data_IF_496977427196
#
_entry.id   IF_496977427196
#
_cell.length_a   1.000
_cell.length_b   1.000
_cell.length_c   1.000
_cell.angle_alpha   90.00
_cell.angle_beta   90.00
_cell.angle_gamma   90.00
#
_symmetry.space_group_name_H-M   'P 1'
#
loop_
_entity.id
_entity.type
_entity.pdbx_description
1 polymer ?
#
# COMPACT_ATOMS: atom_id res chain seq x y z
N UNK A 1 55.08 -24.89 50.37
CA UNK A 1 55.05 -23.21 51.04
C UNK A 1 55.00 -22.71 49.36
N UNK A 2 54.27 -21.85 49.01
CA UNK A 2 54.08 -20.05 48.18
C UNK A 2 54.34 -20.61 46.63
N UNK A 3 53.71 -20.59 45.55
CA UNK A 3 53.01 -19.39 44.84
C UNK A 3 53.55 -18.29 44.42
N UNK A 4 53.06 -18.23 43.40
CA UNK A 4 53.22 -16.84 42.49
C UNK A 4 54.41 -16.96 40.93
N UNK A 5 53.66 -17.14 39.89
CA UNK A 5 53.70 -16.30 38.64
C UNK A 5 53.45 -16.73 37.34
N UNK A 6 51.92 -17.07 36.84
CA UNK A 6 51.44 -15.94 36.88
C UNK A 6 52.35 -15.14 35.30
N UNK A 7 52.16 -15.31 34.36
CA UNK A 7 52.03 -14.45 33.03
C UNK A 7 51.42 -15.48 31.58
N UNK A 8 50.81 -15.96 31.81
CA UNK A 8 49.79 -16.12 30.52
C UNK A 8 49.51 -14.91 29.91
N UNK A 9 50.43 -15.39 28.45
CA UNK A 9 50.40 -13.83 27.66
C UNK A 9 49.04 -14.13 26.87
N UNK A 10 47.99 -13.72 27.14
CA UNK A 10 47.12 -13.57 26.67
C UNK A 10 47.42 -12.82 25.47
N UNK A 11 47.66 -13.23 24.00
CA UNK A 11 47.70 -12.65 23.01
C UNK A 11 46.57 -11.46 22.19
N UNK A 12 46.61 -10.15 22.40
CA UNK A 12 45.58 -9.39 21.66
C UNK A 12 45.75 -9.35 20.42
N UNK A 13 44.47 -9.96 19.75
CA UNK A 13 44.21 -9.38 18.57
C UNK A 13 43.21 -9.03 18.36
N UNK A 14 43.03 -8.08 17.65
CA UNK A 14 41.42 -7.58 17.06
C UNK A 14 41.03 -8.11 16.04
N UNK A 15 40.35 -9.22 15.76
CA UNK A 15 39.78 -9.64 14.67
C UNK A 15 38.05 -8.84 14.34
N UNK A 16 38.78 -7.76 13.79
CA UNK A 16 37.75 -6.89 12.85
C UNK A 16 37.34 -7.63 12.35
N UNK A 17 35.62 -6.88 12.18
CA UNK A 17 34.54 -7.22 11.20
C UNK A 17 33.82 -8.01 10.35
N UNK A 18 32.85 -8.62 11.42
CA UNK A 18 31.67 -9.35 10.56
C UNK A 18 30.62 -8.72 10.84
N UNK A 19 30.46 -7.83 10.28
CA UNK A 19 29.10 -6.76 10.39
C UNK A 19 28.47 -6.68 8.98
N UNK A 20 27.86 -7.91 8.73
CA UNK A 20 27.04 -8.19 7.71
C UNK A 20 25.74 -7.60 7.57
N UNK A 21 26.28 -6.16 6.91
CA UNK A 21 24.97 -5.16 6.69
C UNK A 21 24.01 -5.93 6.18
N UNK A 22 22.78 -5.74 6.53
CA UNK A 22 21.57 -6.43 5.59
C UNK A 22 22.11 -5.05 4.65
N UNK A 23 21.71 -6.01 3.24
CA UNK A 23 21.91 -5.15 2.24
C UNK A 23 20.42 -4.20 1.43
N UNK A 24 20.55 -2.97 2.45
CA UNK A 24 19.58 -2.06 2.05
C UNK A 24 19.11 -2.16 0.97
N UNK A 25 17.98 -2.83 0.47
CA UNK A 25 16.95 -2.84 -0.70
C UNK A 25 16.72 -1.21 -1.08
N UNK A 26 17.72 -0.95 -2.17
CA UNK A 26 17.29 0.64 -3.16
C UNK A 26 16.07 -0.38 -3.66
N UNK A 27 15.18 0.78 -3.77
CA UNK A 27 13.88 0.88 -4.09
C UNK A 27 14.12 1.31 -5.84
N UNK A 28 14.90 0.33 -6.77
CA UNK A 28 14.57 -0.12 -8.21
C UNK A 28 12.72 0.02 -8.08
N UNK A 29 12.24 1.04 -8.75
CA UNK A 29 11.41 0.69 -9.92
C UNK A 29 10.66 2.08 -9.54
N UNK A 30 11.25 2.67 -10.54
CA UNK A 30 10.39 3.63 -11.47
C UNK A 30 8.96 3.45 -11.89
N UNK A 31 8.23 2.92 -10.69
CA UNK A 31 6.68 3.04 -11.05
C UNK A 31 6.66 4.74 -10.91
N UNK A 32 6.17 5.22 -11.85
CA UNK A 32 5.23 6.69 -11.27
C UNK A 32 3.82 6.33 -10.44
N UNK A 33 4.27 6.43 -9.45
CA UNK A 33 3.35 6.50 -8.40
C UNK A 33 1.96 6.90 -9.21
N UNK A 34 1.02 6.20 -8.71
CA UNK A 34 -0.26 6.78 -8.92
C UNK A 34 -0.24 8.21 -8.71
N UNK A 35 -0.83 9.36 -8.77
CA UNK A 35 -0.65 10.49 -8.29
C UNK A 35 -2.35 11.43 -8.42
N UNK A 36 -2.43 11.75 -7.11
CA UNK A 36 -3.53 12.61 -7.27
C UNK A 36 -4.48 11.90 -5.78
N UNK A 37 -6.12 12.17 -6.08
CA UNK A 37 -6.73 12.09 -4.88
C UNK A 37 -7.62 11.63 -4.53
N UNK A 38 -8.12 10.86 -3.42
CA UNK A 38 -9.60 9.94 -3.67
C UNK A 38 -10.72 10.54 -2.68
N UNK A 39 -11.64 11.04 -2.83
CA UNK A 39 -12.51 11.58 -1.99
C UNK A 39 -13.36 10.56 -1.46
N UNK A 40 -13.85 10.09 -0.72
CA UNK A 40 -14.88 8.83 0.04
C UNK A 40 -16.15 10.18 0.64
N UNK A 41 -16.74 10.84 -0.74
CA UNK A 41 -17.96 11.84 -0.34
C UNK A 41 -18.94 11.87 1.22
N UNK A 42 -19.47 10.50 1.08
CA UNK A 42 -20.45 10.18 2.22
C UNK A 42 -19.99 10.32 3.56
N UNK A 43 -18.46 9.90 3.60
CA UNK A 43 -17.46 9.75 4.83
C UNK A 43 -16.97 11.12 5.08
N UNK A 44 -17.39 12.52 4.15
CA UNK A 44 -16.23 13.04 4.19
C UNK A 44 -14.91 13.09 4.62
N UNK A 45 -14.30 12.02 3.92
CA UNK A 45 -12.76 11.30 4.39
C UNK A 45 -12.06 11.51 2.87
N UNK A 46 -10.95 12.20 2.72
CA UNK A 46 -10.27 11.95 1.61
C UNK A 46 -8.60 11.49 2.29
N UNK A 47 -7.76 10.82 0.95
CA UNK A 47 -7.04 10.34 1.33
C UNK A 47 -6.03 10.17 -0.27
N UNK A 48 -4.81 10.38 -0.26
CA UNK A 48 -3.97 9.90 -1.43
C UNK A 48 -4.31 9.24 -2.13
N UNK A 49 -3.85 9.03 -3.49
CA UNK A 49 -4.37 7.58 -4.70
C UNK A 49 -2.63 7.03 -4.62
N UNK A 50 -2.67 6.04 -4.05
CA UNK A 50 -1.41 5.25 -4.17
C UNK A 50 -1.41 3.85 -5.08
N UNK A 51 -2.82 4.24 -6.29
CA UNK A 51 -2.79 3.15 -7.13
C UNK A 51 -3.67 1.85 -6.50
N UNK A 52 -3.65 2.14 -5.42
CA UNK A 52 -4.67 0.58 -5.28
C UNK A 52 -5.89 0.52 -5.02
N UNK A 53 -6.55 -0.62 -5.34
CA UNK A 53 -8.10 -0.76 -4.82
C UNK A 53 -8.49 0.70 -4.02
N UNK A 54 -9.36 1.23 -4.63
CA UNK A 54 -10.75 2.15 -3.81
C UNK A 54 -11.03 1.46 -1.99
N UNK A 55 -11.02 0.49 -2.40
CA UNK A 55 -11.76 -0.30 -1.37
C UNK A 55 -10.70 -0.70 -0.02
N UNK A 56 -9.43 -0.38 -0.28
CA UNK A 56 -8.01 -0.53 0.10
C UNK A 56 -7.58 0.87 0.85
N UNK A 57 -8.14 1.46 -0.29
CA UNK A 57 -7.49 3.11 0.50
C UNK A 57 -8.30 3.26 1.71
N UNK A 58 -10.35 3.33 0.93
CA UNK A 58 -10.49 3.76 2.08
C UNK A 58 -10.34 2.71 3.39
N UNK A 59 -10.44 1.19 3.28
CA UNK A 59 -10.17 0.59 4.57
C UNK A 59 -8.80 1.15 5.45
N UNK A 60 -7.71 1.86 5.02
CA UNK A 60 -6.79 2.28 5.25
C UNK A 60 -6.97 3.75 5.90
N UNK A 61 -8.33 4.64 5.84
CA UNK A 61 -8.33 5.06 6.27
C UNK A 61 -9.48 4.95 6.85
N UNK A 62 -9.82 3.90 7.86
CA UNK A 62 -11.04 3.73 8.42
C UNK A 62 -12.18 3.71 8.71
N UNK A 63 -12.59 3.02 7.18
CA UNK A 63 -13.82 3.44 6.66
C UNK A 63 -14.35 1.67 6.58
N UNK A 64 -15.88 1.27 6.47
CA UNK A 64 -15.68 -0.22 6.20
C UNK A 64 -16.68 -0.36 4.92
N UNK A 65 -16.48 -0.04 4.29
CA UNK A 65 -17.56 -0.28 3.14
C UNK A 65 -17.88 -1.50 2.74
N UNK A 66 -19.44 -2.08 2.45
CA UNK A 66 -19.61 -3.42 2.42
C UNK A 66 -18.71 -4.47 1.22
N UNK A 67 -18.60 -5.70 1.89
CA UNK A 67 -17.55 -5.97 0.80
C UNK A 67 -17.51 -7.74 1.30
N UNK A 68 -17.17 -8.37 0.08
CA UNK A 68 -17.64 -9.76 0.36
C UNK A 68 -16.19 -10.38 -0.30
N UNK A 69 -16.08 -11.21 -1.56
CA UNK A 69 -15.45 -11.94 -2.26
C UNK A 69 -14.19 -11.19 -2.48
N UNK A 70 -13.62 -9.91 -2.82
CA UNK A 70 -12.55 -8.67 -2.78
C UNK A 70 -11.92 -9.17 -4.39
N UNK A 71 -12.93 -9.99 -5.42
CA UNK A 71 -12.13 -10.41 -6.62
C UNK A 71 -13.39 -10.07 -7.81
N UNK A 72 -14.15 -9.01 -7.62
CA UNK A 72 -15.21 -8.24 -8.37
C UNK A 72 -16.03 -9.60 -8.88
N UNK A 73 -16.64 -10.29 -8.16
CA UNK A 73 -17.59 -11.52 -8.40
C UNK A 73 -18.48 -11.35 -7.89
N UNK A 74 -19.07 -10.89 -6.64
CA UNK A 74 -20.05 -10.99 -5.74
C UNK A 74 -20.59 -9.47 -5.53
N UNK A 75 -20.42 -8.68 -6.32
CA UNK A 75 -21.16 -7.46 -6.14
C UNK A 75 -21.54 -6.50 -5.36
N UNK A 76 -20.92 -7.61 -3.88
CA UNK A 76 -21.46 -6.67 -2.67
C UNK A 76 -20.69 -5.25 -3.08
N UNK A 77 -19.36 -4.79 -3.27
CA UNK A 77 -18.46 -4.12 -3.07
C UNK A 77 -19.19 -2.75 -4.05
N UNK A 78 -20.48 -2.93 -4.69
CA UNK A 78 -20.60 -1.39 -5.59
C UNK A 78 -20.65 -0.44 -5.28
N UNK A 79 -20.53 0.83 -5.77
CA UNK A 79 -20.21 2.07 -5.30
C UNK A 79 -20.71 2.94 -6.59
N UNK A 80 -21.09 4.32 -6.43
CA UNK A 80 -21.61 5.29 -7.11
C UNK A 80 -19.99 6.49 -7.45
N UNK A 81 -19.73 5.97 -8.74
CA UNK A 81 -18.54 7.08 -9.18
C UNK A 81 -18.91 8.64 -9.55
N UNK A 82 -18.42 9.25 -8.00
CA UNK A 82 -19.16 10.72 -8.28
C UNK A 82 -18.53 11.69 -9.36
N UNK A 83 -17.15 11.84 -9.22
CA UNK A 83 -16.49 11.92 -10.15
C UNK A 83 -15.01 11.51 -10.96
N UNK A 84 -14.13 12.22 -11.88
CA UNK A 84 -13.41 11.33 -12.39
C UNK A 84 -13.10 10.12 -12.67
N UNK A 85 -12.11 9.17 -13.46
CA UNK A 85 -11.95 8.37 -13.77
C UNK A 85 -11.00 7.07 -13.02
N UNK A 86 -12.02 6.00 -13.06
CA UNK A 86 -11.41 4.64 -12.77
C UNK A 86 -10.67 3.35 -13.60
N UNK A 87 -9.73 2.73 -13.37
CA UNK A 87 -9.60 1.58 -14.18
C UNK A 87 -10.16 0.20 -13.22
N UNK A 88 -10.66 -0.69 -14.25
CA UNK A 88 -10.54 -2.13 -13.36
C UNK A 88 -9.66 -2.68 -13.78
N UNK A 89 -8.74 -3.15 -12.74
CA UNK A 89 -7.62 -3.64 -12.39
C UNK A 89 -7.69 -4.78 -13.52
N UNK A 90 -8.93 -6.01 -13.42
CA UNK A 90 -8.86 -7.08 -14.00
C UNK A 90 -9.61 -7.44 -15.48
N UNK A 91 -9.94 -6.33 -15.83
CA UNK A 91 -10.69 -6.31 -17.28
C UNK A 91 -9.37 -5.22 -18.30
N UNK A 92 -8.81 -4.19 -17.50
CA UNK A 92 -8.33 -3.02 -17.76
C UNK A 92 -9.21 -1.92 -18.44
N UNK A 93 -10.73 -1.99 -18.23
CA UNK A 93 -11.49 -1.16 -18.82
C UNK A 93 -11.36 0.39 -18.06
N UNK A 94 -11.59 1.55 -18.60
CA UNK A 94 -11.34 2.93 -17.92
C UNK A 94 -13.28 3.06 -17.77
N UNK A 95 -13.68 3.30 -16.18
CA UNK A 95 -14.87 4.58 -16.16
C UNK A 95 -14.94 5.77 -15.84
N UNK A 96 -14.95 6.77 -16.51
CA UNK A 96 -14.91 7.81 -16.42
C UNK A 96 -16.65 8.06 -16.03
N UNK A 97 -17.64 8.19 -16.49
CA UNK A 97 -19.02 8.53 -16.18
C UNK A 97 -19.67 8.66 -14.97
N UNK A 98 -19.57 9.82 -14.63
CA UNK A 98 -20.32 10.06 -13.21
C UNK A 98 -21.79 9.48 -13.10
N UNK A 99 -22.26 9.13 -11.82
CA UNK A 99 -23.18 8.31 -11.31
C UNK A 99 -22.68 6.60 -12.20
N UNK A 100 -21.91 6.10 -12.70
CA UNK A 100 -21.62 5.12 -12.84
C UNK A 100 -21.14 3.87 -11.48
N UNK A 101 -21.86 2.89 -11.65
CA UNK A 101 -22.04 1.99 -10.69
C UNK A 101 -20.73 1.20 -10.89
N UNK A 102 -19.42 1.10 -9.93
CA UNK A 102 -18.15 0.44 -9.70
C UNK A 102 -17.93 -0.57 -8.87
N UNK A 103 -17.07 -1.32 -8.88
CA UNK A 103 -16.68 -2.16 -8.08
C UNK A 103 -15.50 -2.05 -7.37
N UNK A 104 -15.59 -1.14 -6.26
CA UNK A 104 -14.57 -0.40 -5.56
C UNK A 104 -13.33 -1.45 -5.05
N UNK A 105 -13.66 -2.86 -4.91
CA UNK A 105 -12.73 -4.04 -4.79
C UNK A 105 -11.54 -4.57 -5.80
N UNK A 106 -11.84 -3.82 -7.04
CA UNK A 106 -11.44 -4.60 -8.25
C UNK A 106 -10.66 -2.71 -9.25
N UNK A 107 -11.56 -1.95 -8.51
CA UNK A 107 -11.44 -0.75 -9.40
C UNK A 107 -10.49 0.46 -8.65
N UNK A 108 -9.46 0.42 -9.60
CA UNK A 108 -8.13 1.72 -9.08
C UNK A 108 -8.63 2.93 -9.22
N UNK A 109 -8.30 4.24 -9.45
CA UNK A 109 -8.17 5.90 -9.41
C UNK A 109 -7.44 5.93 -10.42
N UNK A 110 -7.76 6.75 -11.35
CA UNK A 110 -6.78 6.93 -12.45
C UNK A 110 -6.90 8.48 -12.16
N UNK A 111 -5.90 9.53 -11.17
CA UNK A 111 -5.75 10.32 -11.27
C UNK A 111 -6.90 10.68 -9.80
N UNK A 112 -7.35 12.07 -10.09
CA UNK A 112 -8.27 12.41 -8.56
C UNK A 112 -9.83 11.72 -8.76
N UNK A 113 -10.24 11.15 -7.99
CA UNK A 113 -11.51 10.84 -8.26
C UNK A 113 -12.23 10.57 -6.65
N UNK A 114 -13.45 11.06 -7.14
CA UNK A 114 -14.90 11.14 -5.94
C UNK A 114 -15.90 9.85 -5.95
N UNK A 115 -16.03 8.85 -4.95
CA UNK A 115 -17.10 8.06 -4.99
C UNK A 115 -17.55 7.99 -3.27
N UNK A 116 -19.40 7.68 -3.91
CA UNK A 116 -19.94 7.37 -2.78
C UNK A 116 -20.19 6.68 -1.59
N UNK A 117 -18.88 6.70 -0.78
CA UNK A 117 -18.48 6.65 0.36
C UNK A 117 -18.35 7.12 1.54
#
# INVERSE_FOLDING_TARGET
MHDRRSRLFTIVAPRKIWRIAPREATPSSSATAAQGRVSFVRSARVADNDGKPLLLQAEQHGLSPQCGCRMGICHTCLCSLESGAVKNLQTGEITDQAGAMIQICVSAPVGDVSVDL
#
